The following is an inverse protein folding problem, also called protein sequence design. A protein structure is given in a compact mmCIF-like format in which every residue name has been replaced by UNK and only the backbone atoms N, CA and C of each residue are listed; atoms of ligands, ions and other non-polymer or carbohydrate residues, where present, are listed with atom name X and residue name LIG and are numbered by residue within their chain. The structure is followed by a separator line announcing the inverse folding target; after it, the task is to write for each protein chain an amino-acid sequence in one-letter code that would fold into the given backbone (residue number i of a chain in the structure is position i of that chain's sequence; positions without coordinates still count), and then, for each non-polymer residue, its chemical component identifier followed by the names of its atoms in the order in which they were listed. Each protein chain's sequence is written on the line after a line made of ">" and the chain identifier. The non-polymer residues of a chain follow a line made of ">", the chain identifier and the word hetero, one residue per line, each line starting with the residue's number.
data_IF_641361353605
#
_entry.id   IF_641361353605
#
_cell.length_a   1.000
_cell.length_b   1.000
_cell.length_c   1.000
_cell.angle_alpha   90.00
_cell.angle_beta   90.00
_cell.angle_gamma   90.00
#
_symmetry.space_group_name_H-M   'P 1'
#
loop_
_entity.id
_entity.type
_entity.pdbx_description
1 polymer ?
#
# COMPACT_ATOMS: atom_id res chain seq x y z
N UNK A 1 48.55 -19.25 -6.54
CA UNK A 1 48.15 -20.90 -5.86
C UNK A 1 46.98 -20.73 -5.73
N UNK A 2 46.43 -21.79 -6.86
CA UNK A 2 46.57 -23.33 -6.85
C UNK A 2 46.35 -23.74 -5.48
N UNK A 3 44.72 -25.01 -5.00
CA UNK A 3 44.68 -26.25 -5.33
C UNK A 3 43.69 -26.46 -4.89
N UNK A 4 42.15 -27.03 -5.80
CA UNK A 4 42.02 -28.16 -6.74
C UNK A 4 41.40 -29.25 -5.69
N UNK A 5 40.22 -29.08 -6.72
CA UNK A 5 39.77 -30.09 -7.54
C UNK A 5 39.51 -31.45 -7.26
N UNK A 6 38.68 -32.01 -7.53
CA UNK A 6 37.79 -33.66 -7.63
C UNK A 6 37.74 -34.49 -6.42
N UNK A 7 37.08 -35.62 -6.56
CA UNK A 7 36.80 -36.21 -7.75
C UNK A 7 35.51 -37.17 -7.32
N UNK A 8 34.55 -37.89 -8.13
CA UNK A 8 33.47 -38.89 -8.25
C UNK A 8 34.82 -40.15 -7.82
N UNK A 9 33.38 -41.53 -7.41
CA UNK A 9 33.29 -42.60 -8.31
C UNK A 9 32.51 -43.02 -8.20
N UNK A 10 32.20 -43.56 -9.65
CA UNK A 10 31.03 -44.72 -10.33
C UNK A 10 31.15 -46.15 -9.67
N UNK A 11 30.58 -46.84 -9.76
CA UNK A 11 30.57 -48.50 -9.48
C UNK A 11 28.81 -48.60 -10.09
N UNK A 12 29.16 -49.36 -11.30
CA UNK A 12 28.55 -50.55 -11.68
C UNK A 12 28.12 -51.87 -11.41
N UNK A 13 26.98 -52.45 -11.17
CA UNK A 13 26.60 -54.18 -11.39
C UNK A 13 25.55 -54.28 -10.73
N UNK A 14 24.83 -54.78 -11.82
CA UNK A 14 24.08 -55.68 -11.95
C UNK A 14 22.78 -56.29 -11.22
N UNK A 15 21.89 -56.02 -12.07
CA UNK A 15 20.38 -57.58 -12.56
C UNK A 15 20.45 -58.79 -11.48
N UNK A 16 19.16 -58.65 -11.05
CA UNK A 16 18.63 -60.45 -11.11
C UNK A 16 17.51 -59.75 -11.06
N UNK A 17 16.40 -60.92 -12.05
CA UNK A 17 15.19 -60.64 -11.86
C UNK A 17 14.22 -61.82 -11.61
N UNK A 18 13.30 -61.13 -10.87
CA UNK A 18 12.07 -62.46 -10.54
C UNK A 18 10.81 -62.02 -10.26
N UNK A 19 9.83 -62.28 -11.04
CA UNK A 19 8.83 -62.45 -9.69
C UNK A 19 7.38 -61.38 -9.82
N UNK A 20 6.27 -61.34 -10.59
CA UNK A 20 4.92 -60.95 -10.79
C UNK A 20 4.22 -60.92 -9.22
N UNK A 21 3.81 -59.83 -8.72
CA UNK A 21 2.04 -59.89 -8.68
C UNK A 21 1.37 -58.43 -8.69
N UNK A 22 0.94 -57.93 -9.64
CA UNK A 22 0.23 -57.32 -10.17
C UNK A 22 -0.53 -56.43 -9.21
N UNK A 23 -0.32 -55.11 -8.32
CA UNK A 23 -1.75 -54.36 -7.54
C UNK A 23 -1.16 -53.27 -8.82
N UNK A 24 -2.58 -53.48 -9.45
CA UNK A 24 -2.73 -51.57 -9.91
C UNK A 24 -3.49 -50.62 -8.61
N UNK A 25 -2.78 -49.79 -8.24
CA UNK A 25 -2.83 -48.76 -7.29
C UNK A 25 -3.25 -47.77 -8.39
N UNK A 26 -4.42 -47.49 -8.67
CA UNK A 26 -5.37 -46.49 -9.27
C UNK A 26 -4.77 -44.95 -8.76
N UNK A 27 -3.25 -44.48 -8.73
CA UNK A 27 -2.89 -43.47 -7.87
C UNK A 27 -4.14 -42.47 -9.29
N UNK A 28 -5.17 -42.10 -8.63
CA UNK A 28 -5.99 -40.79 -9.26
C UNK A 28 -5.68 -39.80 -8.98
N UNK A 29 -4.57 -38.66 -9.67
CA UNK A 29 -4.38 -38.01 -9.88
C UNK A 29 -5.44 -36.81 -9.89
N UNK A 30 -5.95 -36.26 -8.73
CA UNK A 30 -6.69 -35.81 -8.66
C UNK A 30 -5.75 -34.08 -9.12
N UNK A 31 -6.02 -34.02 -10.67
CA UNK A 31 -5.53 -32.74 -11.07
C UNK A 31 -6.51 -32.06 -10.75
N UNK A 32 -6.16 -31.14 -9.70
CA UNK A 32 -6.17 -29.40 -9.15
C UNK A 32 -6.03 -28.69 -10.86
N UNK A 33 -7.29 -29.07 -11.75
CA UNK A 33 -7.86 -28.09 -12.75
C UNK A 33 -7.95 -26.83 -11.87
N UNK A 34 -7.59 -25.89 -11.82
CA UNK A 34 -7.35 -24.24 -11.44
C UNK A 34 -8.42 -24.30 -13.12
N UNK A 35 -9.78 -23.61 -11.80
CA UNK A 35 -10.35 -23.50 -13.29
C UNK A 35 -10.50 -21.75 -13.82
N UNK A 36 -9.21 -22.03 -14.93
CA UNK A 36 -8.69 -21.05 -15.85
C UNK A 36 -9.70 -20.02 -16.53
N UNK A 37 -10.84 -20.23 -16.65
CA UNK A 37 -12.00 -20.36 -17.70
C UNK A 37 -13.04 -19.62 -17.12
N UNK A 38 -13.22 -19.13 -15.17
CA UNK A 38 -13.75 -18.32 -14.86
C UNK A 38 -13.31 -16.99 -14.93
N UNK A 39 -14.19 -16.23 -14.97
CA UNK A 39 -14.35 -14.71 -15.61
C UNK A 39 -14.14 -14.27 -14.24
N UNK A 40 -13.75 -13.55 -13.17
CA UNK A 40 -13.99 -12.67 -12.17
C UNK A 40 -14.33 -11.12 -12.13
N UNK A 41 -15.67 -10.74 -11.55
CA UNK A 41 -15.88 -9.61 -11.46
C UNK A 41 -15.33 -8.77 -10.42
N UNK A 42 -14.32 -7.84 -10.34
CA UNK A 42 -13.62 -7.58 -9.37
C UNK A 42 -14.77 -6.07 -8.90
N UNK A 43 -15.25 -5.47 -8.07
CA UNK A 43 -15.94 -4.38 -7.94
C UNK A 43 -16.22 -3.96 -6.32
N UNK A 44 -15.92 -2.75 -6.28
CA UNK A 44 -16.78 -2.45 -4.68
C UNK A 44 -17.87 -2.31 -5.05
N UNK A 45 -18.62 -2.65 -3.53
CA UNK A 45 -20.44 -2.63 -3.26
C UNK A 45 -20.23 -1.38 -2.06
N UNK A 46 -20.86 -0.46 -2.40
CA UNK A 46 -20.82 0.15 -1.30
C UNK A 46 -22.53 0.57 -1.14
N UNK A 47 -22.69 0.69 0.54
CA UNK A 47 -24.27 0.38 0.68
C UNK A 47 -23.97 1.92 1.30
N UNK A 48 -25.31 3.02 1.34
CA UNK A 48 -25.68 4.25 2.40
C UNK A 48 -25.43 4.02 3.59
N UNK A 49 -24.49 4.46 4.53
CA UNK A 49 -24.81 5.21 5.89
C UNK A 49 -23.67 3.96 6.27
N UNK A 50 -22.61 3.19 5.21
CA UNK A 50 -21.80 2.07 5.85
C UNK A 50 -20.50 2.46 6.59
N UNK A 51 -20.37 2.57 7.25
CA UNK A 51 -19.03 2.75 8.38
C UNK A 51 -17.25 1.88 8.01
N UNK A 52 -16.28 1.77 7.36
CA UNK A 52 -15.78 0.50 6.92
C UNK A 52 -14.41 1.34 7.73
N UNK A 53 -13.72 0.51 8.87
CA UNK A 53 -12.80 0.98 9.63
C UNK A 53 -11.69 0.01 9.56
N UNK A 54 -10.18 0.25 9.14
CA UNK A 54 -9.05 -0.04 8.59
C UNK A 54 -8.18 -0.05 9.79
N UNK A 55 -7.46 -0.67 10.26
CA UNK A 55 -6.01 -0.60 11.56
C UNK A 55 -5.07 -0.29 10.10
N UNK A 56 -4.03 0.69 10.05
CA UNK A 56 -3.13 0.98 9.62
C UNK A 56 -1.58 1.02 10.41
N UNK A 57 -0.44 0.71 9.70
CA UNK A 57 0.48 0.51 10.27
C UNK A 57 1.41 1.23 9.01
N UNK A 58 2.26 2.10 9.33
CA UNK A 58 3.21 2.88 8.10
C UNK A 58 4.16 3.20 8.90
N UNK A 59 5.40 1.92 8.67
CA UNK A 59 6.72 2.48 9.25
C UNK A 59 7.62 3.00 7.71
N UNK A 60 8.62 3.60 7.91
CA UNK A 60 9.40 4.64 6.72
C UNK A 60 10.43 4.64 7.80
N UNK A 61 11.90 3.54 7.26
CA UNK A 61 13.21 3.83 7.69
C UNK A 61 14.14 3.98 6.71
N UNK A 62 15.18 5.16 7.14
CA UNK A 62 15.85 5.45 5.69
C UNK A 62 17.45 5.02 6.37
N UNK A 63 18.26 4.74 6.11
CA UNK A 63 19.51 4.68 6.07
C UNK A 63 20.59 5.93 4.87
N UNK A 64 20.89 7.00 5.52
CA UNK A 64 21.66 7.91 4.88
C UNK A 64 23.22 8.25 5.10
N UNK A 65 23.71 8.13 4.39
CA UNK A 65 25.29 8.05 3.86
C UNK A 65 25.65 8.99 3.20
N UNK A 66 26.51 10.50 4.06
CA UNK A 66 27.36 11.20 3.25
C UNK A 66 28.64 11.13 3.51
N UNK A 67 29.62 11.13 2.67
CA UNK A 67 31.11 10.50 3.20
C UNK A 67 31.08 9.52 4.15
N UNK A 68 31.95 9.54 5.78
CA UNK A 68 31.84 9.12 6.48
C UNK A 68 30.85 9.20 7.92
N UNK A 69 29.84 9.77 7.40
CA UNK A 69 28.67 9.92 8.71
C UNK A 69 27.36 9.65 7.73
N UNK A 70 26.85 8.79 8.71
CA UNK A 70 25.52 7.68 8.41
C UNK A 70 24.43 8.41 9.29
N UNK A 71 23.45 8.76 9.19
CA UNK A 71 21.76 9.28 9.74
C UNK A 71 21.33 8.25 9.30
N UNK A 72 19.94 7.47 10.31
CA UNK A 72 18.94 6.57 9.88
C UNK A 72 17.52 7.34 10.97
N UNK A 73 16.82 8.30 10.02
CA UNK A 73 15.63 8.88 10.54
C UNK A 73 14.64 7.67 10.39
N UNK A 74 14.15 7.88 11.07
CA UNK A 74 12.65 6.86 11.01
C UNK A 74 10.73 7.36 10.95
N UNK A 75 9.98 7.24 10.75
CA UNK A 75 8.47 7.74 10.91
C UNK A 75 7.75 6.44 11.02
N UNK A 76 7.61 5.74 12.14
CA UNK A 76 6.64 4.54 12.47
C UNK A 76 5.38 5.31 12.81
N UNK A 77 4.29 4.87 12.42
CA UNK A 77 2.74 4.96 12.45
C UNK A 77 1.92 3.86 12.71
N UNK A 78 0.82 3.96 13.73
CA UNK A 78 -0.04 3.23 13.80
C UNK A 78 -1.68 4.37 14.05
N UNK A 79 -2.91 3.95 13.09
CA UNK A 79 -3.63 4.80 12.86
C UNK A 79 -4.97 3.59 13.01
N UNK A 80 -5.97 4.21 13.19
CA UNK A 80 -6.91 3.84 12.70
C UNK A 80 -7.86 4.82 11.51
N UNK A 81 -8.28 4.04 10.36
CA UNK A 81 -8.71 5.43 9.38
C UNK A 81 -9.91 4.53 9.21
N UNK A 82 -11.17 5.50 8.60
CA UNK A 82 -12.28 4.74 8.12
C UNK A 82 -12.87 5.75 6.89
N UNK A 83 -13.97 5.22 5.92
CA UNK A 83 -14.28 5.78 5.35
C UNK A 83 -16.13 5.85 5.80
N UNK A 84 -16.67 6.64 5.59
CA UNK A 84 -18.10 6.56 5.65
C UNK A 84 -19.10 6.91 4.21
N UNK A 85 -19.38 5.98 4.10
CA UNK A 85 -20.52 5.96 2.71
C UNK A 85 -21.66 6.99 3.07
N UNK A 86 -21.55 8.41 2.46
CA UNK A 86 -22.64 9.40 3.01
C UNK A 86 -24.03 9.09 1.63
N UNK A 87 -23.77 8.19 0.35
CA UNK A 87 -24.96 8.21 -0.73
C UNK A 87 -24.06 7.20 -1.63
N UNK A 88 -25.06 6.68 -2.20
CA UNK A 88 -24.93 6.01 -3.50
C UNK A 88 -25.49 6.55 -4.58
N UNK A 89 -24.71 6.57 -5.73
CA UNK A 89 -26.10 7.10 -7.01
C UNK A 89 -26.16 6.02 -7.69
N UNK A 90 -26.89 5.94 -8.66
CA UNK A 90 -27.82 5.17 -9.35
C UNK A 90 -26.56 4.41 -10.12
N UNK A 91 -25.56 4.64 -10.39
CA UNK A 91 -24.66 4.33 -11.57
C UNK A 91 -23.54 2.98 -10.98
N UNK A 92 -23.82 3.11 -8.96
CA UNK A 92 -22.63 2.30 -8.15
C UNK A 92 -22.05 3.01 -7.91
N UNK A 93 -21.65 4.73 -8.13
CA UNK A 93 -20.72 5.26 -7.80
C UNK A 93 -21.09 5.91 -6.18
N UNK A 94 -20.17 5.62 -4.97
CA UNK A 94 -20.45 6.16 -3.82
C UNK A 94 -19.86 7.43 -3.98
N UNK A 95 -20.60 8.40 -2.60
CA UNK A 95 -19.42 9.67 -1.87
C UNK A 95 -19.49 9.28 -0.30
N UNK A 96 -17.78 8.79 -0.25
CA UNK A 96 -16.91 8.75 0.42
C UNK A 96 -16.66 9.83 1.94
N UNK A 97 -16.69 10.49 2.87
CA UNK A 97 -16.32 11.03 4.00
C UNK A 97 -14.87 9.84 4.92
N UNK A 98 -13.84 10.16 4.22
CA UNK A 98 -12.58 9.78 4.54
C UNK A 98 -12.53 10.68 6.16
N UNK A 99 -11.99 10.16 7.48
CA UNK A 99 -11.37 10.40 8.80
C UNK A 99 -10.79 9.18 9.54
N UNK A 100 -9.41 10.32 9.91
CA UNK A 100 -8.88 9.11 11.10
C UNK A 100 -9.17 9.21 12.36
N UNK A 101 -9.53 8.37 12.60
CA UNK A 101 -10.19 7.96 13.95
C UNK A 101 -8.78 8.43 15.46
N UNK A 102 -8.17 7.74 15.07
CA UNK A 102 -6.86 7.56 15.85
C UNK A 102 -5.58 7.70 15.02
N UNK A 103 -4.23 8.51 16.09
CA UNK A 103 -2.75 8.18 15.51
C UNK A 103 -2.14 8.27 16.18
N UNK A 104 -0.64 7.24 16.67
CA UNK A 104 0.49 7.06 17.25
C UNK A 104 1.36 7.16 16.50
N UNK A 105 2.37 8.05 16.53
CA UNK A 105 3.35 8.89 15.30
C UNK A 105 4.60 8.50 15.98
N UNK A 106 5.62 8.01 16.05
CA UNK A 106 7.12 7.94 16.58
C UNK A 106 7.60 8.57 15.32
N UNK A 107 8.45 9.42 15.27
CA UNK A 107 9.72 10.07 14.42
C UNK A 107 10.66 10.48 15.41
N UNK A 108 11.75 9.94 14.41
CA UNK A 108 13.26 9.63 14.99
C UNK A 108 14.18 10.61 13.83
N UNK A 109 14.48 11.68 14.21
CA UNK A 109 15.12 13.07 13.29
C UNK A 109 16.25 13.53 14.02
N UNK A 110 17.45 13.62 13.42
CA UNK A 110 18.77 14.31 14.06
C UNK A 110 19.29 14.13 15.14
N UNK A 111 19.08 12.50 15.72
CA UNK A 111 19.14 12.26 16.70
C UNK A 111 18.15 12.09 18.32
N UNK A 112 16.94 12.65 17.72
CA UNK A 112 16.20 13.64 18.09
C UNK A 112 14.55 12.40 17.92
N UNK A 113 14.37 11.80 19.24
CA UNK A 113 13.08 10.76 18.90
C UNK A 113 11.93 11.75 19.85
N UNK A 114 10.51 11.99 18.75
CA UNK A 114 9.49 12.79 18.67
C UNK A 114 8.10 11.63 18.87
N UNK A 115 7.54 12.45 19.45
CA UNK A 115 6.23 11.24 19.73
C UNK A 115 4.90 11.86 19.99
N UNK A 116 3.62 11.30 19.11
CA UNK A 116 2.43 12.00 19.17
C UNK A 116 1.38 10.48 19.42
N UNK A 117 0.49 10.92 20.08
CA UNK A 117 -0.32 9.95 20.44
C UNK A 117 -1.64 11.24 20.55
N UNK A 118 -2.98 10.79 19.54
CA UNK A 118 -4.12 11.30 19.53
C UNK A 118 -5.08 10.81 20.84
N UNK A 119 -4.99 10.08 21.76
CA UNK A 119 -5.53 9.13 22.29
C UNK A 119 -5.02 9.78 24.12
N UNK A 120 -3.90 10.62 23.91
CA UNK A 120 -3.18 10.91 24.85
C UNK A 120 -3.40 12.37 25.49
N UNK A 121 -4.02 12.69 26.52
CA UNK A 121 -3.88 13.70 26.94
C UNK A 121 -2.73 14.67 26.47
N UNK A 122 -2.28 16.24 26.25
CA UNK A 122 -1.34 17.13 26.58
C UNK A 122 -0.30 16.92 27.40
N UNK A 123 -0.68 16.67 28.94
CA UNK A 123 -0.14 16.69 29.88
C UNK A 123 0.73 15.57 29.97
N UNK A 124 -0.06 13.78 28.97
CA UNK A 124 0.85 12.66 29.35
C UNK A 124 1.85 13.13 28.36
N UNK A 125 1.67 13.58 27.38
CA UNK A 125 3.01 13.51 26.08
C UNK A 125 4.41 14.03 25.99
N UNK A 126 4.44 14.37 27.29
CA UNK A 126 5.99 15.25 27.23
C UNK A 126 6.40 16.20 26.90
N UNK A 127 7.74 16.94 26.61
CA UNK A 127 7.97 18.56 26.55
C UNK A 127 7.11 18.78 25.41
N UNK A 128 6.78 20.45 25.90
CA UNK A 128 5.69 21.12 24.79
C UNK A 128 6.32 21.43 23.49
N UNK A 129 7.61 21.23 23.49
CA UNK A 129 8.66 21.12 21.83
C UNK A 129 8.23 20.49 21.13
N UNK A 130 7.98 19.11 21.67
CA UNK A 130 7.41 17.82 20.61
C UNK A 130 6.34 17.89 19.82
N UNK A 131 5.06 19.09 20.70
CA UNK A 131 3.99 19.12 20.58
C UNK A 131 4.16 20.10 19.53
N UNK A 132 5.18 20.85 19.63
CA UNK A 132 5.01 22.29 18.13
C UNK A 132 5.42 21.71 17.06
N UNK A 133 5.80 20.40 16.09
CA UNK A 133 6.27 20.09 15.28
C UNK A 133 5.14 20.44 14.67
N UNK A 134 5.08 20.90 13.46
CA UNK A 134 4.44 21.10 12.28
C UNK A 134 3.71 19.60 12.01
N UNK A 135 4.09 18.18 11.78
CA UNK A 135 3.55 17.17 11.52
C UNK A 135 2.84 16.88 12.33
N UNK A 136 2.93 17.04 13.74
CA UNK A 136 1.73 16.73 15.03
C UNK A 136 1.13 17.69 14.75
N UNK A 137 1.03 19.02 14.99
CA UNK A 137 0.16 20.04 14.22
C UNK A 137 -0.80 19.57 13.39
N UNK A 138 -0.48 19.26 12.45
CA UNK A 138 -1.37 18.67 11.12
C UNK A 138 -2.19 17.53 11.95
N UNK A 139 -1.65 16.52 12.34
CA UNK A 139 -2.00 15.68 12.79
C UNK A 139 -3.60 15.98 13.50
N UNK A 140 -3.29 16.66 14.70
CA UNK A 140 -4.11 16.82 15.70
C UNK A 140 -5.23 17.92 15.02
N UNK A 141 -5.26 18.41 13.92
CA UNK A 141 -5.95 19.31 13.30
C UNK A 141 -6.89 18.45 12.52
N UNK A 142 -6.69 16.95 12.00
CA UNK A 142 -7.35 16.17 10.92
C UNK A 142 -7.76 14.95 11.73
N UNK A 143 -7.80 14.77 13.17
CA UNK A 143 -7.79 13.36 13.99
C UNK A 143 -9.15 13.84 14.42
N UNK A 144 -10.22 12.66 14.51
CA UNK A 144 -11.57 12.73 14.78
C UNK A 144 -12.02 13.46 14.07
N UNK A 145 -12.30 14.11 12.73
CA UNK A 145 -12.96 14.88 12.11
C UNK A 145 -12.39 14.42 10.76
N UNK A 146 -13.87 14.50 9.75
CA UNK A 146 -13.90 14.02 8.35
C UNK A 146 -13.51 15.09 7.64
N UNK A 147 -12.21 14.96 6.98
CA UNK A 147 -10.93 15.83 6.24
C UNK A 147 -11.03 15.95 5.06
N UNK A 148 -11.78 14.88 4.15
CA UNK A 148 -11.78 14.47 3.18
C UNK A 148 -13.29 14.08 2.23
N UNK A 149 -13.68 14.45 0.95
CA UNK A 149 -14.98 13.54 0.56
C UNK A 149 -14.39 13.39 -0.74
N UNK A 150 -14.51 12.24 -1.11
CA UNK A 150 -14.49 11.43 -2.23
C UNK A 150 -15.68 11.27 -3.02
N UNK A 151 -15.71 11.25 -4.51
CA UNK A 151 -16.50 10.52 -5.30
C UNK A 151 -15.90 9.13 -5.82
N UNK A 152 -16.57 7.99 -5.80
CA UNK A 152 -15.54 6.99 -6.45
C UNK A 152 -16.24 6.19 -7.12
N UNK A 153 -16.17 5.41 -8.11
CA UNK A 153 -16.86 4.53 -8.72
C UNK A 153 -16.71 2.95 -8.58
N UNK A 154 -17.92 1.61 -8.64
CA UNK A 154 -17.46 0.70 -8.40
C UNK A 154 -16.32 -0.17 -8.56
N UNK A 155 -15.25 0.61 -9.53
CA UNK A 155 -13.75 0.22 -9.79
C UNK A 155 -12.86 1.04 -9.50
N UNK A 156 -13.08 1.93 -8.09
CA UNK A 156 -12.54 2.71 -7.49
C UNK A 156 -11.52 3.66 -8.13
N UNK A 157 -12.41 4.12 -9.40
CA UNK A 157 -11.94 5.30 -9.91
C UNK A 157 -12.64 7.10 -8.97
N UNK A 158 -11.55 7.52 -9.20
CA UNK A 158 -11.82 9.14 -8.14
C UNK A 158 -12.06 10.06 -8.79
N UNK A 159 -12.98 10.30 -9.05
CA UNK A 159 -13.73 11.61 -9.88
C UNK A 159 -13.90 12.88 -9.41
N UNK A 160 -13.96 13.28 -7.99
CA UNK A 160 -13.87 14.25 -7.06
C UNK A 160 -13.25 14.23 -5.69
N UNK A 161 -12.95 15.27 -5.38
CA UNK A 161 -11.44 15.83 -4.36
C UNK A 161 -12.49 16.92 -3.89
N UNK A 162 -12.98 16.95 -2.31
CA UNK A 162 -13.12 17.97 -1.51
C UNK A 162 -12.63 17.85 -0.46
N UNK A 163 -12.08 18.98 -0.02
CA UNK A 163 -11.55 19.07 1.29
C UNK A 163 -12.48 19.79 2.18
N UNK A 164 -12.38 18.82 3.44
CA UNK A 164 -13.36 18.94 4.43
C UNK A 164 -13.30 20.28 5.33
N UNK A 165 -11.44 20.36 5.30
CA UNK A 165 -10.96 20.76 6.67
C UNK A 165 -10.70 22.38 6.14
N UNK A 166 -10.71 23.74 6.88
CA UNK A 166 -10.45 24.71 5.88
C UNK A 166 -8.82 25.25 5.85
N UNK A 167 -8.63 25.82 4.58
CA UNK A 167 -7.07 25.70 4.41
C UNK A 167 -6.52 24.61 3.67
N UNK A 168 -7.08 23.53 3.57
CA UNK A 168 -6.52 22.36 3.14
C UNK A 168 -6.73 22.58 1.31
N UNK A 169 -5.86 22.27 0.49
CA UNK A 169 -5.92 22.19 -0.93
C UNK A 169 -6.38 20.86 -1.39
N UNK A 170 -6.48 21.08 -2.84
CA UNK A 170 -6.99 19.51 -3.40
C UNK A 170 -5.17 18.76 -3.34
N UNK A 171 -4.90 17.64 -3.03
CA UNK A 171 -3.92 17.06 -2.85
C UNK A 171 -3.24 17.19 -4.40
N UNK A 172 -1.95 17.75 -4.73
CA UNK A 172 -1.11 17.51 -5.57
C UNK A 172 -0.92 16.52 -5.95
N UNK A 173 -1.40 14.90 -5.65
CA UNK A 173 -1.24 13.87 -6.12
C UNK A 173 -2.08 13.04 -5.84
N UNK A 174 -3.67 13.41 -7.03
CA UNK A 174 -4.92 12.89 -6.55
C UNK A 174 -4.78 11.24 -6.78
N UNK A 175 -4.37 11.04 -7.81
CA UNK A 175 -3.96 9.43 -7.83
C UNK A 175 -3.11 8.68 -6.30
N UNK A 176 -2.24 9.19 -5.99
CA UNK A 176 -1.89 8.60 -4.40
C UNK A 176 -2.84 8.78 -3.65
N UNK A 177 -3.85 10.02 -3.12
CA UNK A 177 -4.91 9.83 -2.39
C UNK A 177 -5.80 8.94 -3.01
N UNK A 178 -6.27 8.10 -4.07
CA UNK A 178 -7.28 7.44 -4.41
C UNK A 178 -6.94 5.94 -4.30
N UNK A 179 -5.09 5.91 -4.31
CA UNK A 179 -4.51 4.50 -4.33
C UNK A 179 -4.73 4.44 -2.54
N UNK A 180 -4.16 5.23 -1.62
CA UNK A 180 -4.21 5.61 -0.04
C UNK A 180 -5.75 4.69 0.29
N UNK A 181 -6.61 5.01 -0.31
CA UNK A 181 -8.01 4.74 0.32
C UNK A 181 -8.55 3.48 -0.41
N UNK A 182 -8.58 3.39 -2.06
CA UNK A 182 -8.76 2.48 -2.62
C UNK A 182 -7.97 1.87 -3.77
N UNK A 183 -7.89 0.77 -4.73
CA UNK A 183 -7.04 0.31 -5.51
C UNK A 183 -8.15 0.35 -7.09
N UNK A 184 -7.52 0.64 -7.94
CA UNK A 184 -8.26 1.13 -9.17
C UNK A 184 -8.78 -0.50 -9.60
N UNK A 185 -9.80 -0.97 -10.32
CA UNK A 185 -10.19 -2.57 -10.17
C UNK A 185 -10.26 -3.00 -11.73
N UNK A 186 -10.53 -3.87 -12.61
CA UNK A 186 -9.94 -3.77 -14.36
C UNK A 186 -11.30 -3.29 -14.58
N UNK A 187 -11.09 -2.73 -15.78
CA UNK A 187 -12.78 -2.70 -16.79
C UNK A 187 -13.74 -3.84 -16.57
N UNK A 188 -13.13 -5.20 -17.45
CA UNK A 188 -13.87 -6.15 -17.59
C UNK A 188 -13.19 -7.59 -16.70
N UNK A 189 -14.54 -8.26 -16.15
CA UNK A 189 -14.02 -9.10 -15.52
C UNK A 189 -12.38 -10.47 -15.78
N UNK A 190 -11.86 -10.34 -15.48
CA UNK A 190 -10.47 -10.97 -15.73
C UNK A 190 -10.53 -13.08 -14.98
N UNK A 191 -9.86 -13.50 -15.84
CA UNK A 191 -9.39 -14.85 -15.25
C UNK A 191 -8.12 -14.80 -13.97
N UNK A 192 -8.16 -15.21 -13.61
CA UNK A 192 -7.12 -15.95 -12.06
C UNK A 192 -5.55 -16.00 -13.25
N UNK A 193 -4.82 -15.37 -12.69
CA UNK A 193 -3.45 -14.46 -13.78
C UNK A 193 -3.63 -13.61 -14.52
N UNK A 194 -4.27 -12.86 -14.89
CA UNK A 194 -5.31 -12.09 -15.25
C UNK A 194 -4.99 -10.90 -15.31
N UNK A 195 -4.25 -9.86 -15.71
CA UNK A 195 -3.64 -8.32 -15.71
C UNK A 195 -4.30 -7.34 -16.04
N UNK A 196 -4.05 -5.67 -15.08
CA UNK A 196 -4.51 -4.85 -15.24
C UNK A 196 -3.73 -3.51 -15.05
N UNK A 197 -3.47 -2.63 -15.53
CA UNK A 197 -2.64 -1.67 -15.83
C UNK A 197 -3.44 0.25 -15.15
N UNK A 198 -2.55 0.25 -14.47
CA UNK A 198 -2.96 1.75 -14.19
C UNK A 198 -1.75 2.88 -14.26
N UNK A 199 -1.68 3.83 -14.99
CA UNK A 199 -1.31 4.46 -15.29
C UNK A 199 -1.31 5.75 -14.83
N UNK A 200 -0.21 6.67 -13.90
CA UNK A 200 -0.30 7.78 -13.24
C UNK A 200 0.69 8.41 -13.73
N UNK A 201 1.23 10.02 -13.30
CA UNK A 201 1.72 11.01 -13.69
C UNK A 201 1.60 11.34 -12.47
N UNK A 202 3.29 12.00 -12.14
CA UNK A 202 3.51 12.76 -10.79
C UNK A 202 4.61 14.11 -11.41
N UNK A 203 4.88 15.31 -10.60
CA UNK A 203 5.21 16.21 -11.20
C UNK A 203 6.58 16.39 -9.86
N UNK A 204 8.09 16.17 -10.48
CA UNK A 204 8.68 15.80 -9.46
C UNK A 204 10.02 18.20 -9.48
N UNK A 205 9.99 18.08 -9.03
CA UNK A 205 10.67 20.01 -9.00
C UNK A 205 12.02 19.69 -9.18
N UNK A 206 12.23 20.32 -10.57
CA UNK A 206 14.14 20.17 -10.84
C UNK A 206 14.72 21.11 -9.90
N UNK A 207 15.81 20.77 -8.86
CA UNK A 207 16.80 21.24 -8.57
C UNK A 207 16.97 23.16 -8.96
N UNK A 208 16.76 23.66 -7.93
CA UNK A 208 17.32 25.46 -8.54
C UNK A 208 16.79 25.83 -9.82
N UNK A 209 15.28 25.06 -10.05
CA UNK A 209 14.57 26.05 -11.08
C UNK A 209 13.02 25.94 -10.35
N UNK A 210 12.18 26.74 -10.84
CA UNK A 210 10.47 26.92 -10.78
C UNK A 210 10.04 25.90 -11.72
N UNK A 211 10.41 24.86 -12.16
CA UNK A 211 10.37 23.61 -13.40
C UNK A 211 9.81 22.70 -12.88
N UNK A 212 8.91 22.20 -13.19
CA UNK A 212 8.22 20.57 -12.65
C UNK A 212 8.51 19.75 -13.77
N UNK A 213 9.32 18.54 -13.27
CA UNK A 213 9.74 17.21 -14.57
C UNK A 213 8.25 16.27 -14.40
N UNK A 214 7.67 16.07 -15.70
CA UNK A 214 6.24 15.35 -15.61
C UNK A 214 7.30 13.30 -15.11
N UNK A 215 7.07 12.90 -14.21
CA UNK A 215 7.39 11.38 -14.52
C UNK A 215 6.13 10.70 -14.00
N UNK A 216 6.02 9.49 -15.39
CA UNK A 216 5.33 8.29 -15.66
C UNK A 216 5.56 7.41 -14.92
N UNK A 217 4.46 6.76 -14.50
CA UNK A 217 4.01 5.77 -13.39
C UNK A 217 3.48 4.65 -13.61
N UNK A 218 3.28 3.47 -13.25
CA UNK A 218 2.53 2.30 -13.69
C UNK A 218 2.40 1.20 -12.54
N UNK A 219 1.54 0.99 -12.30
CA UNK A 219 0.57 -0.08 -11.34
C UNK A 219 0.47 -1.25 -12.10
N UNK A 220 1.08 -2.13 -11.88
CA UNK A 220 0.75 -3.37 -12.80
C UNK A 220 0.10 -4.41 -11.58
N UNK A 221 -1.20 -4.76 -11.70
CA UNK A 221 -2.00 -5.58 -11.15
C UNK A 221 -2.12 -6.91 -11.28
N UNK A 222 -1.92 -7.93 -10.73
CA UNK A 222 -2.27 -9.41 -11.13
C UNK A 222 -3.25 -10.24 -10.23
N UNK A 223 -4.13 -10.85 -10.57
CA UNK A 223 -5.19 -11.69 -9.75
C UNK A 223 -4.44 -12.66 -9.42
N UNK A 224 -4.18 -13.13 -8.48
CA UNK A 224 -3.39 -14.05 -8.53
C UNK A 224 -3.99 -15.42 -7.97
N UNK A 225 -5.26 -15.45 -7.17
CA UNK A 225 -6.13 -16.60 -6.71
C UNK A 225 -7.44 -15.89 -6.12
N UNK A 226 -8.50 -16.42 -6.22
CA UNK A 226 -9.65 -16.83 -5.83
C UNK A 226 -9.88 -17.84 -4.66
N UNK A 227 -9.87 -17.38 -3.21
CA UNK A 227 -10.40 -18.60 -2.20
C UNK A 227 -11.95 -18.37 -2.00
N UNK A 228 -12.61 -18.69 -1.99
CA UNK A 228 -14.14 -18.72 -1.43
C UNK A 228 -14.14 -17.00 -2.31
N UNK A 229 -14.66 -16.35 -1.63
CA UNK A 229 -15.18 -14.74 -1.64
C UNK A 229 -13.77 -14.13 -1.91
N UNK A 230 -12.47 -14.25 -1.35
CA UNK A 230 -11.38 -13.49 -1.42
C UNK A 230 -10.57 -13.40 -2.49
N UNK A 231 -10.67 -12.73 -3.32
CA UNK A 231 -9.48 -12.76 -4.07
C UNK A 231 -8.41 -11.86 -4.10
N UNK A 232 -6.93 -12.48 -3.96
CA UNK A 232 -5.57 -12.07 -3.58
C UNK A 232 -5.21 -11.30 -5.09
N UNK A 233 -4.60 -10.10 -4.98
CA UNK A 233 -4.18 -9.34 -6.12
C UNK A 233 -2.37 -8.87 -5.95
N UNK A 234 -1.56 -9.32 -6.77
CA UNK A 234 -0.49 -8.94 -6.59
C UNK A 234 -0.42 -7.25 -7.16
N UNK A 235 1.01 -6.43 -6.69
CA UNK A 235 0.65 -5.07 -6.90
C UNK A 235 2.59 -4.79 -7.12
N UNK A 236 2.86 -4.23 -8.61
CA UNK A 236 3.99 -3.75 -8.80
C UNK A 236 4.19 -2.99 -9.09
N UNK A 237 4.47 -1.98 -9.08
CA UNK A 237 4.56 -0.33 -9.41
C UNK A 237 6.13 -0.35 -10.07
N UNK A 238 6.03 0.35 -11.56
CA UNK A 238 6.80 0.76 -12.39
C UNK A 238 7.17 2.11 -12.65
N UNK A 239 8.66 2.43 -13.07
CA UNK A 239 8.77 4.02 -13.26
C UNK A 239 8.76 3.77 -15.04
N UNK A 240 8.45 4.83 -15.80
CA UNK A 240 8.74 4.68 -17.29
C UNK A 240 9.39 5.84 -17.55
N UNK A 241 9.36 6.92 -17.00
CA UNK A 241 10.53 7.73 -17.31
C UNK A 241 11.73 7.89 -16.72
N UNK A 242 12.52 7.74 -17.99
CA UNK A 242 14.02 7.63 -17.72
C UNK A 242 14.44 9.00 -17.01
N UNK A 243 15.24 8.63 -15.82
CA UNK A 243 15.71 9.34 -14.67
C UNK A 243 17.07 9.42 -14.61
N UNK A 244 18.17 10.48 -14.68
CA UNK A 244 19.30 10.17 -15.40
C UNK A 244 20.11 10.83 -13.48
N UNK A 245 19.67 11.75 -13.23
CA UNK A 245 19.82 12.20 -12.41
C UNK A 245 19.63 11.55 -10.96
N UNK A 246 20.84 11.62 -9.92
CA UNK A 246 20.43 10.89 -8.46
C UNK A 246 19.58 11.91 -7.63
N UNK A 247 19.70 13.00 -8.14
CA UNK A 247 18.35 13.71 -6.83
C UNK A 247 17.14 13.94 -7.75
N UNK A 248 17.10 13.37 -8.53
CA UNK A 248 15.43 13.17 -9.20
C UNK A 248 15.30 11.25 -9.14
N UNK A 249 15.60 10.55 -8.94
CA UNK A 249 15.60 9.36 -8.40
C UNK A 249 15.37 9.42 -6.93
N UNK A 250 16.28 9.95 -5.80
CA UNK A 250 15.43 10.09 -4.56
C UNK A 250 14.82 10.49 -4.13
N UNK A 251 13.72 11.26 -4.95
CA UNK A 251 12.64 11.91 -5.06
C UNK A 251 11.44 10.99 -5.27
N UNK A 252 11.85 9.58 -5.78
CA UNK A 252 11.08 8.08 -6.30
C UNK A 252 11.13 7.23 -4.92
N UNK A 253 12.10 7.18 -4.49
CA UNK A 253 12.27 6.06 -3.60
C UNK A 253 10.60 6.08 -2.76
N UNK A 254 9.90 6.68 -2.16
CA UNK A 254 8.65 6.80 -1.80
C UNK A 254 7.69 6.34 -2.63
N UNK A 255 8.00 6.23 -3.82
CA UNK A 255 6.97 5.68 -5.09
C UNK A 255 7.15 4.65 -5.79
N UNK A 256 7.58 3.52 -5.36
CA UNK A 256 7.72 1.99 -5.97
C UNK A 256 6.97 1.05 -5.25
N UNK A 257 5.61 1.33 -4.30
CA UNK A 257 5.59 0.16 -3.38
C UNK A 257 5.22 -1.22 -4.20
N UNK A 258 4.93 -2.59 -3.97
CA UNK A 258 5.03 -3.57 -4.22
C UNK A 258 4.51 -4.69 -3.26
N UNK A 259 3.45 -5.29 -3.56
CA UNK A 259 2.84 -6.30 -2.54
C UNK A 259 1.61 -7.08 -2.58
N UNK A 260 0.92 -7.20 -1.87
CA UNK A 260 -0.19 -8.16 -1.89
C UNK A 260 -1.41 -7.15 -1.60
N UNK A 261 -3.07 -7.11 -2.00
CA UNK A 261 -4.21 -6.75 -1.35
C UNK A 261 -4.88 -8.42 -1.60
N UNK A 262 -6.32 -7.84 -0.52
CA UNK A 262 -7.10 -8.81 -0.37
C UNK A 262 -8.16 -7.86 -0.85
N UNK A 263 -9.14 -8.74 -1.75
CA UNK A 263 -10.60 -8.30 -1.93
C UNK A 263 -11.82 -9.23 -1.47
N UNK A 264 -12.48 -8.97 -0.87
CA UNK A 264 -13.82 -9.55 -0.49
C UNK A 264 -14.44 -9.29 -1.16
N UNK A 265 -15.32 -10.44 -2.59
CA UNK A 265 -15.79 -10.00 -3.78
C UNK A 265 -17.44 -10.01 -3.28
N UNK A 266 -17.87 -10.53 -2.39
CA UNK A 266 -18.80 -10.58 -1.59
C UNK A 266 -19.85 -9.29 -1.07
N UNK A 267 -18.40 -8.43 -0.33
CA UNK A 267 -19.13 -7.37 0.63
C UNK A 267 -18.49 -6.95 -0.39
N UNK A 268 -17.61 -6.38 -1.61
CA UNK A 268 -17.14 -5.60 -2.37
C UNK A 268 -16.07 -4.46 -1.59
N UNK A 269 -15.60 -5.31 -0.57
CA UNK A 269 -14.64 -3.95 0.04
C UNK A 269 -13.24 -4.81 0.32
N UNK A 270 -12.56 -3.92 0.68
CA UNK A 270 -10.88 -4.30 0.92
C UNK A 270 -10.58 -5.19 1.90
N UNK A 271 -10.23 -6.12 1.93
CA UNK A 271 -10.03 -7.01 3.01
C UNK A 271 -8.49 -6.47 3.84
N UNK A 272 -7.13 -6.52 3.05
CA UNK A 272 -6.11 -6.13 3.39
C UNK A 272 -5.45 -5.84 2.64
N UNK A 273 -4.18 -4.89 2.27
CA UNK A 273 -3.32 -4.38 1.87
C UNK A 273 -1.87 -4.56 2.72
N UNK A 274 -1.15 -4.89 2.19
CA UNK A 274 0.07 -5.13 2.85
C UNK A 274 1.39 -4.86 1.49
N UNK A 275 2.17 -3.21 1.44
CA UNK A 275 3.02 -3.08 0.67
C UNK A 275 3.97 -2.90 1.40
N UNK A 276 5.06 -3.05 0.77
CA UNK A 276 6.81 -2.94 0.65
C UNK A 276 7.03 -2.09 -0.14
N UNK A 277 8.07 -1.17 0.37
CA UNK A 277 9.15 -1.12 -0.72
C UNK A 277 11.12 -1.30 -0.12
N UNK A 278 12.03 -0.99 -0.88
CA UNK A 278 12.87 -1.19 -0.29
C UNK A 278 13.78 -0.90 -1.97
N UNK A 279 14.25 0.58 -1.73
CA UNK A 279 14.79 1.40 -2.78
C UNK A 279 16.15 2.29 -1.78
N UNK A 280 16.88 1.79 -3.19
CA UNK A 280 18.39 3.22 -2.87
C UNK A 280 19.12 3.50 -4.12
N UNK A 281 19.65 4.87 -3.32
CA UNK A 281 19.88 5.99 -4.73
C UNK A 281 21.29 6.28 -4.04
N UNK A 282 22.73 5.94 -4.92
CA UNK A 282 23.85 6.65 -4.94
C UNK A 282 24.14 7.71 -5.53
N UNK A 283 24.96 8.80 -4.84
CA UNK A 283 25.86 10.12 -5.84
C UNK A 283 24.50 10.91 -6.13
N UNK A 284 23.78 11.38 -4.48
CA UNK A 284 23.31 12.41 -4.23
C UNK A 284 23.73 13.44 -4.00
N UNK A 285 25.00 13.55 -3.76
CA UNK A 285 25.63 14.72 -3.26
C UNK A 285 26.72 14.81 -3.56
N UNK A 286 28.00 16.08 -3.21
CA UNK A 286 29.23 16.00 -3.92
C UNK A 286 30.41 14.82 -2.99
N UNK A 287 30.87 13.87 -3.96
CA UNK A 287 31.10 12.63 -3.13
C UNK A 287 30.78 11.80 -2.38
N UNK A 288 30.96 10.22 -2.18
CA UNK A 288 30.29 9.46 -1.69
C UNK A 288 29.08 9.50 -1.03
N UNK A 289 27.89 9.42 -1.48
CA UNK A 289 26.92 9.16 -1.07
C UNK A 289 26.16 8.12 -1.28
N UNK A 290 25.11 7.56 -0.35
CA UNK A 290 24.30 6.29 -0.30
C UNK A 290 22.66 6.88 0.45
N UNK A 291 21.45 6.23 -0.02
CA UNK A 291 20.49 6.58 0.22
C UNK A 291 19.37 5.22 0.29
N UNK A 292 19.00 4.57 1.78
CA UNK A 292 18.30 3.37 1.58
C UNK A 292 16.97 3.94 1.94
N UNK A 293 15.82 3.76 1.62
CA UNK A 293 14.04 4.11 2.16
C UNK A 293 13.92 2.47 1.77
N UNK A 294 13.24 2.15 2.91
CA UNK A 294 12.66 0.75 3.43
C UNK A 294 10.93 1.52 4.03
N UNK A 295 10.13 1.20 3.14
CA UNK A 295 9.00 0.75 3.87
C UNK A 295 7.79 -0.27 4.12
N UNK A 296 6.85 -0.47 5.19
CA UNK A 296 6.04 -1.40 5.27
C UNK A 296 4.60 -0.72 5.33
N UNK A 297 3.83 -0.48 4.40
CA UNK A 297 1.86 -0.57 4.42
C UNK A 297 1.45 -1.42 5.12
N UNK A 298 0.88 -1.90 5.98
CA UNK A 298 0.27 -2.77 6.36
C UNK A 298 -1.82 -2.13 6.82
N UNK A 299 -2.30 -2.29 5.66
CA UNK A 299 -3.91 -1.97 6.46
C UNK A 299 -4.65 -3.37 6.50
N UNK A 300 -5.28 -3.61 7.29
CA UNK A 300 -6.38 -4.62 7.64
C UNK A 300 -7.71 -3.79 8.12
N UNK A 301 -8.69 -4.37 7.42
CA UNK A 301 -9.99 -3.89 7.70
C UNK A 301 -10.39 -5.15 8.98
N UNK A 302 -10.70 -3.65 9.85
CA UNK A 302 -10.94 -3.95 11.34
C UNK A 302 -12.83 -4.30 11.37
N UNK A 303 -13.68 -3.10 11.26
CA UNK A 303 -14.91 -3.70 10.77
C UNK A 303 -15.45 -3.27 9.83
N UNK A 304 -16.52 -3.25 9.57
CA UNK A 304 -17.82 -2.71 8.40
C UNK A 304 -19.21 -3.15 9.21
N UNK A 305 -20.05 -2.03 9.51
CA UNK A 305 -20.95 -2.02 10.19
C UNK A 305 -22.28 -0.65 8.79
N UNK A 306 -23.37 -0.69 8.75
CA UNK A 306 -24.40 0.65 8.39
C UNK A 306 -24.68 0.76 9.65
N UNK A 307 -24.48 2.12 10.08
CA UNK A 307 -24.86 3.23 10.93
C UNK A 307 -26.31 3.76 10.43
N UNK A 308 -27.68 3.64 11.00
CA UNK A 308 -28.31 4.43 10.75
C UNK A 308 -28.38 5.85 11.19
N UNK A 309 -28.59 6.54 10.14
CA UNK A 309 -28.26 8.23 10.34
C UNK A 309 -29.30 8.60 11.90
N UNK A 310 -29.35 8.04 12.60
CA UNK A 310 -30.61 8.45 14.04
C UNK A 310 -29.01 7.93 14.94
N UNK A 311 -28.32 7.45 14.90
CA UNK A 311 -27.60 7.19 16.02
C UNK A 311 -26.40 8.70 16.40
N UNK A 312 -27.25 8.91 18.14
CA UNK A 312 -26.22 9.82 18.04
C UNK A 312 -24.82 9.79 18.43
N UNK A 313 -23.53 10.36 18.06
CA UNK A 313 -22.01 10.46 18.06
C UNK A 313 -22.05 9.60 19.81
N UNK A 314 -22.21 9.16 20.01
CA UNK A 314 -21.55 8.82 21.90
C UNK A 314 -20.14 8.10 21.92
N UNK A 315 -19.72 9.17 21.27
CA UNK A 315 -18.24 9.34 21.66
C UNK A 315 -17.84 11.14 22.75
N UNK A 316 -18.38 11.05 23.89
CA UNK A 316 -17.81 11.90 24.83
C UNK A 316 -16.13 11.21 25.11
#
# INVERSE_FOLDING_TARGET
>A
MNVGMELFPSVIGRTILSGLAGVFLVLGTVSLQADESRLIDLRYKFVPGQLVRYDVQLNDDYRIQVGEDTDTPYSHQTSVKNYRVKAVEEDGSAILELTIESVNLEIHQNGETFRYNSQKSEKEEGSDDALNQPVFLAMKALVGKPHLQLRVTPRGDVSAFVPLVPGDQVPENPAQVAFDVLLRLPEEPIAIGGTWKEDFEISLPIPESSLRKPVKLQRHYTLKSVEGALATIELKTKVLTILDLPEEQMQLLRRRPSGTIVLDLERGLLVSKELTQDNEVSGFNTGPSHMRFQQVVSEKLRDAAVVSADSPDTTR
#
